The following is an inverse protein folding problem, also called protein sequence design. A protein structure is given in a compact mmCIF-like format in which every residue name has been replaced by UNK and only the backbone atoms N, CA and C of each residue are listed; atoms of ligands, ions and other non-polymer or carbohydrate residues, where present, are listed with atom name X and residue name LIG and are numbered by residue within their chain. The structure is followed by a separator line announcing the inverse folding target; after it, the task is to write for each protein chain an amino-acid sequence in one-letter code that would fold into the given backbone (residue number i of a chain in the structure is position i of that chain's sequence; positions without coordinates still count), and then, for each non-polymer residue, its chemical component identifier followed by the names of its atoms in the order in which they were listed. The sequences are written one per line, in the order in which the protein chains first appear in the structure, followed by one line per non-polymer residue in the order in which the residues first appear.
data_IF_544246096016
#
_entry.id   IF_544246096016
#
_cell.length_a   1.000
_cell.length_b   1.000
_cell.length_c   1.000
_cell.angle_alpha   90.00
_cell.angle_beta   90.00
_cell.angle_gamma   90.00
#
_symmetry.space_group_name_H-M   'P 1'
#
loop_
_entity.id
_entity.type
_entity.pdbx_description
1 polymer ?
#
# COMPACT_ATOMS: atom_id res chain seq x y z
N UNK A 1 21.40 8.49 59.98
CA UNK A 1 20.41 7.36 59.38
C UNK A 1 20.21 7.48 58.06
N UNK A 2 21.23 7.01 57.34
CA UNK A 2 21.60 5.48 56.51
C UNK A 2 21.37 5.83 55.78
N UNK A 3 23.10 5.85 54.75
CA UNK A 3 22.45 6.27 53.11
C UNK A 3 22.22 4.77 52.47
N UNK A 4 21.47 4.44 51.62
CA UNK A 4 20.83 3.11 50.95
C UNK A 4 21.92 2.99 50.07
N UNK A 5 22.26 1.70 49.96
CA UNK A 5 23.33 1.40 48.54
C UNK A 5 22.51 0.85 47.28
N UNK A 6 22.63 1.34 46.52
CA UNK A 6 22.47 0.36 45.16
C UNK A 6 23.52 -0.11 44.33
N UNK A 7 22.95 -1.80 44.92
CA UNK A 7 23.60 -2.98 43.79
C UNK A 7 22.39 -3.32 43.06
N UNK A 8 22.93 -3.92 41.72
CA UNK A 8 22.36 -5.16 41.28
C UNK A 8 23.44 -5.73 39.99
N UNK A 9 24.14 -5.90 40.14
CA UNK A 9 25.40 -6.61 39.05
C UNK A 9 24.39 -7.96 38.29
N UNK A 10 24.52 -7.79 37.31
CA UNK A 10 24.98 -8.65 35.95
C UNK A 10 25.07 -10.41 36.16
N UNK A 11 24.36 -11.03 35.79
CA UNK A 11 24.42 -12.53 35.69
C UNK A 11 25.03 -13.30 34.53
N UNK A 12 26.12 -13.65 34.59
CA UNK A 12 26.89 -14.47 33.85
C UNK A 12 26.24 -15.72 33.67
N UNK A 13 26.18 -16.38 32.36
CA UNK A 13 25.97 -18.03 31.63
C UNK A 13 27.02 -18.42 31.99
N UNK A 14 25.88 -19.60 31.86
CA UNK A 14 26.63 -21.14 31.57
C UNK A 14 25.82 -22.85 32.08
N UNK A 15 25.61 -23.33 30.81
CA UNK A 15 25.77 -24.22 30.47
C UNK A 15 26.13 -25.87 31.69
N UNK A 16 25.28 -26.81 31.42
CA UNK A 16 25.59 -27.85 31.03
C UNK A 16 24.30 -29.18 31.17
N UNK A 17 23.91 -29.77 30.06
CA UNK A 17 24.01 -31.24 29.82
C UNK A 17 23.10 -32.23 30.22
N UNK A 18 23.19 -32.99 29.12
CA UNK A 18 22.24 -34.48 29.06
C UNK A 18 21.07 -34.72 28.38
N UNK A 19 20.55 -35.39 27.99
CA UNK A 19 21.36 -37.08 27.35
C UNK A 19 20.74 -37.41 26.15
N UNK A 20 21.51 -38.06 25.20
CA UNK A 20 21.50 -39.38 24.36
C UNK A 20 19.91 -39.88 23.83
N UNK A 21 20.34 -39.69 22.68
CA UNK A 21 19.09 -40.51 21.66
C UNK A 21 19.53 -42.19 21.45
N UNK A 22 18.73 -43.20 21.57
CA UNK A 22 18.33 -43.58 20.17
C UNK A 22 17.16 -44.30 19.67
N UNK A 23 16.90 -44.03 18.31
CA UNK A 23 16.20 -44.97 17.63
C UNK A 23 14.80 -45.81 17.21
N UNK A 24 14.57 -45.44 16.27
CA UNK A 24 13.38 -45.99 15.61
C UNK A 24 12.34 -46.44 15.96
N UNK A 25 11.21 -46.49 15.26
CA UNK A 25 10.15 -47.26 15.11
C UNK A 25 9.86 -46.66 13.95
N UNK A 26 9.02 -47.29 12.68
CA UNK A 26 9.14 -47.44 11.44
C UNK A 26 8.02 -46.28 11.33
N UNK A 27 7.59 -45.67 10.05
CA UNK A 27 6.38 -44.19 9.37
C UNK A 27 5.27 -45.69 8.92
N UNK A 28 3.85 -45.36 9.43
CA UNK A 28 3.10 -46.06 9.28
C UNK A 28 2.41 -45.15 7.33
N UNK A 29 2.41 -45.94 6.76
CA UNK A 29 1.72 -45.48 5.61
C UNK A 29 0.35 -44.92 5.30
N UNK A 30 -0.31 -43.89 5.20
CA UNK A 30 -1.49 -43.42 4.87
C UNK A 30 -1.90 -42.65 5.18
N UNK A 31 -1.29 -41.15 4.61
CA UNK A 31 -2.35 -39.99 4.46
C UNK A 31 -2.23 -39.53 3.25
N UNK A 32 -2.95 -40.01 2.06
CA UNK A 32 -3.38 -39.54 0.92
C UNK A 32 -3.07 -38.02 0.82
N UNK A 33 -2.20 -37.45 0.67
CA UNK A 33 -1.79 -35.90 0.10
C UNK A 33 -2.23 -36.16 -1.41
N UNK A 34 -2.96 -36.26 -1.87
CA UNK A 34 -3.26 -36.01 -3.54
C UNK A 34 -4.77 -34.61 -2.44
N UNK A 35 -5.12 -33.82 -3.56
CA UNK A 35 -5.88 -32.57 -3.23
C UNK A 35 -4.66 -31.30 -3.00
N UNK A 36 -4.26 -30.68 -3.97
CA UNK A 36 -4.65 -29.70 -4.67
C UNK A 36 -3.66 -29.31 -5.40
N UNK A 37 -3.26 -29.75 -7.29
CA UNK A 37 -2.24 -29.08 -7.82
C UNK A 37 -3.31 -28.12 -7.94
N UNK A 38 -2.54 -26.70 -7.33
CA UNK A 38 -3.19 -25.43 -8.02
C UNK A 38 -2.80 -25.20 -9.66
N UNK A 39 -3.77 -25.33 -10.66
CA UNK A 39 -3.75 -25.08 -11.57
C UNK A 39 -3.40 -23.67 -11.58
N UNK A 40 -2.29 -24.19 -12.59
CA UNK A 40 -1.66 -22.55 -13.09
C UNK A 40 -3.12 -22.36 -13.76
N UNK A 41 -3.60 -20.90 -13.38
CA UNK A 41 -4.70 -19.75 -13.50
C UNK A 41 -4.03 -19.19 -14.74
N UNK A 42 -4.01 -20.38 -15.94
CA UNK A 42 -4.00 -19.55 -17.75
C UNK A 42 -5.22 -18.80 -17.41
N UNK A 43 -6.23 -18.13 -16.64
CA UNK A 43 -6.67 -17.05 -17.27
C UNK A 43 -5.96 -15.89 -17.37
N UNK A 44 -5.45 -15.19 -18.80
CA UNK A 44 -4.81 -14.16 -19.25
C UNK A 44 -5.87 -13.08 -17.73
N UNK A 45 -5.05 -12.57 -16.80
CA UNK A 45 -5.75 -11.06 -16.59
C UNK A 45 -6.81 -10.39 -17.43
N UNK A 46 -8.08 -10.71 -17.32
CA UNK A 46 -8.52 -10.32 -18.54
C UNK A 46 -8.45 -8.92 -18.11
N UNK A 47 -7.74 -8.21 -19.21
CA UNK A 47 -7.46 -6.40 -18.58
C UNK A 47 -8.44 -5.51 -18.44
N UNK A 48 -8.61 -4.58 -17.33
CA UNK A 48 -9.69 -4.34 -17.00
C UNK A 48 -9.31 -3.25 -18.04
N UNK A 49 -10.48 -2.62 -18.97
CA UNK A 49 -10.74 -2.36 -20.23
C UNK A 49 -10.57 -1.16 -19.90
N UNK A 50 -9.16 -0.72 -21.06
CA UNK A 50 -8.09 0.35 -20.64
C UNK A 50 -9.34 1.61 -20.44
N UNK A 51 -9.58 1.91 -19.19
CA UNK A 51 -10.07 3.44 -19.03
C UNK A 51 -9.95 4.47 -19.65
N UNK A 52 -9.85 4.48 -20.63
CA UNK A 52 -9.18 5.66 -21.96
C UNK A 52 -10.10 7.15 -22.11
N UNK A 53 -10.95 6.93 -20.80
CA UNK A 53 -12.12 8.31 -20.72
C UNK A 53 -11.61 8.21 -18.81
N UNK A 54 -10.62 8.99 -18.54
CA UNK A 54 -10.45 9.09 -16.78
C UNK A 54 -11.59 9.96 -16.55
N UNK A 55 -12.91 9.53 -15.35
CA UNK A 55 -14.06 9.72 -14.99
C UNK A 55 -13.23 10.95 -13.89
N UNK A 56 -13.90 12.04 -13.93
CA UNK A 56 -14.07 13.32 -13.17
C UNK A 56 -13.65 12.98 -11.63
N UNK A 57 -12.65 13.32 -11.02
CA UNK A 57 -12.66 13.06 -9.48
C UNK A 57 -13.71 13.39 -8.27
N UNK A 58 -14.27 14.61 -8.91
CA UNK A 58 -15.71 15.08 -8.08
C UNK A 58 -16.87 14.16 -7.48
N UNK A 59 -16.52 13.88 -6.63
CA UNK A 59 -17.96 12.27 -5.93
C UNK A 59 -18.69 12.49 -7.02
N UNK A 60 -19.49 11.55 -7.58
CA UNK A 60 -20.47 11.64 -8.10
C UNK A 60 -21.07 11.89 -9.41
N UNK A 61 -19.38 12.64 -9.93
CA UNK A 61 -19.28 12.99 -11.29
C UNK A 61 -19.12 11.75 -12.36
N UNK A 62 -19.85 11.58 -12.87
CA UNK A 62 -19.42 10.51 -14.16
C UNK A 62 -18.68 11.05 -15.90
N UNK A 63 -18.72 12.48 -15.64
CA UNK A 63 -18.24 13.03 -16.59
C UNK A 63 -16.77 12.68 -17.35
N UNK A 64 -16.39 12.97 -18.71
CA UNK A 64 -14.85 12.82 -19.31
C UNK A 64 -13.90 13.97 -18.60
N UNK A 65 -13.04 13.75 -18.31
CA UNK A 65 -12.13 14.72 -17.13
C UNK A 65 -11.28 14.98 -18.82
N UNK A 66 -11.04 16.28 -18.76
CA UNK A 66 -10.50 16.92 -19.70
C UNK A 66 -9.52 18.18 -19.36
N UNK A 67 -9.26 17.86 -18.00
CA UNK A 67 -8.13 19.13 -17.13
C UNK A 67 -7.47 17.58 -16.01
N UNK A 68 -6.24 17.97 -15.75
CA UNK A 68 -5.57 17.14 -14.78
C UNK A 68 -5.04 18.64 -13.98
N UNK A 69 -4.98 18.09 -12.25
CA UNK A 69 -4.86 18.64 -10.94
C UNK A 69 -3.64 18.16 -10.52
N UNK A 70 -2.73 18.88 -10.43
CA UNK A 70 -1.56 18.19 -9.88
C UNK A 70 -0.88 18.52 -8.45
N UNK A 71 -1.41 18.52 -7.29
CA UNK A 71 -1.19 19.13 -6.25
C UNK A 71 -0.82 18.28 -4.70
N UNK A 72 -0.30 18.94 -3.87
CA UNK A 72 0.58 18.29 -2.42
C UNK A 72 0.08 18.65 -1.60
N UNK A 73 -0.24 18.17 -0.37
CA UNK A 73 -0.42 18.46 0.96
C UNK A 73 1.32 18.74 1.70
N UNK A 74 1.62 19.91 1.62
CA UNK A 74 2.98 19.87 2.68
C UNK A 74 3.07 19.75 4.10
N UNK A 75 2.03 19.50 4.33
CA UNK A 75 1.82 18.84 6.00
C UNK A 75 2.20 17.72 6.25
N UNK A 76 2.47 16.69 5.18
CA UNK A 76 2.41 15.20 5.39
C UNK A 76 3.45 14.53 4.21
N UNK A 77 4.06 15.12 3.38
CA UNK A 77 4.60 14.89 1.95
C UNK A 77 5.84 15.99 1.80
N UNK A 78 6.66 15.40 1.74
CA UNK A 78 7.70 16.37 0.97
C UNK A 78 7.52 16.66 -0.57
N UNK A 79 8.24 17.87 -1.15
CA UNK A 79 8.06 17.97 -2.50
C UNK A 79 8.07 17.58 -3.48
N UNK A 80 8.47 16.61 -3.41
CA UNK A 80 8.63 15.40 -4.76
C UNK A 80 7.23 14.85 -4.79
N UNK A 81 6.48 14.50 -3.94
CA UNK A 81 5.36 13.54 -3.48
C UNK A 81 3.80 14.56 -4.30
N UNK A 82 3.92 13.92 -5.06
CA UNK A 82 1.84 14.94 -5.93
C UNK A 82 1.05 14.16 -5.82
N UNK A 83 -0.03 14.00 -5.78
CA UNK A 83 -0.90 13.50 -6.21
C UNK A 83 -1.55 14.10 -7.38
N UNK A 84 -2.23 13.05 -8.11
CA UNK A 84 -3.32 14.43 -9.39
C UNK A 84 -4.66 13.55 -9.35
N UNK A 85 -5.45 14.76 -9.43
CA UNK A 85 -6.56 14.20 -9.56
C UNK A 85 -6.92 15.07 -11.01
N UNK A 86 -8.35 14.44 -11.57
CA UNK A 86 -8.88 15.34 -13.21
C UNK A 86 -10.57 15.55 -12.86
N UNK A 87 -10.58 16.18 -13.79
CA UNK A 87 -11.45 17.16 -13.99
C UNK A 87 -12.34 16.90 -14.95
N UNK A 88 -13.70 17.23 -15.58
CA UNK A 88 -14.41 17.81 -16.22
C UNK A 88 -14.22 19.75 -15.89
N UNK A 89 -14.93 20.06 -17.12
CA UNK A 89 -14.78 21.45 -17.52
C UNK A 89 -15.68 22.62 -16.69
N UNK A 90 -16.30 21.40 -15.69
CA UNK A 90 -17.33 22.03 -15.06
C UNK A 90 -17.44 21.86 -13.49
N UNK A 91 -16.13 21.15 -13.21
CA UNK A 91 -15.46 20.84 -11.86
C UNK A 91 -14.37 20.85 -11.76
N UNK A 92 -13.85 21.49 -12.87
CA UNK A 92 -11.83 21.91 -12.81
C UNK A 92 -11.91 23.18 -11.74
N UNK A 93 -12.73 24.20 -12.00
CA UNK A 93 -12.82 25.68 -10.62
C UNK A 93 -13.16 24.78 -9.54
N UNK A 94 -14.23 23.99 -8.89
CA UNK A 94 -14.49 23.49 -7.73
C UNK A 94 -13.51 23.14 -7.00
N UNK A 95 -12.82 21.93 -7.75
CA UNK A 95 -11.65 21.06 -7.15
C UNK A 95 -10.50 22.14 -7.07
N UNK A 96 -9.78 23.15 -8.05
CA UNK A 96 -9.07 24.08 -7.93
C UNK A 96 -9.11 24.70 -6.44
N UNK A 97 -10.49 25.18 -6.02
CA UNK A 97 -10.75 26.40 -5.09
C UNK A 97 -10.32 25.46 -3.88
N UNK A 98 -10.99 24.10 -3.93
CA UNK A 98 -10.80 23.05 -2.61
C UNK A 98 -9.33 22.90 -2.30
N UNK A 99 -8.85 22.92 -2.62
CA UNK A 99 -7.42 22.51 -2.79
C UNK A 99 -6.68 23.77 -2.30
N UNK A 100 -7.04 25.09 -2.99
CA UNK A 100 -6.49 26.35 -2.65
C UNK A 100 -6.97 26.85 -1.26
N UNK A 101 -8.15 26.41 -1.21
CA UNK A 101 -8.71 27.26 0.24
C UNK A 101 -7.95 26.27 1.90
N UNK A 102 -6.84 25.03 1.28
CA UNK A 102 -6.20 24.37 2.26
C UNK A 102 -5.02 24.55 2.35
N UNK A 103 -4.74 25.63 1.61
CA UNK A 103 -2.94 26.23 1.17
C UNK A 103 -2.25 24.64 0.32
N UNK A 104 -2.89 23.73 -0.02
CA UNK A 104 -2.76 22.91 -0.90
C UNK A 104 -1.61 23.40 -2.19
N UNK A 105 -0.37 23.38 -2.31
CA UNK A 105 0.04 24.10 -3.81
C UNK A 105 -0.35 22.91 -4.90
N UNK A 106 -1.39 23.42 -5.79
CA UNK A 106 -2.00 22.55 -7.41
C UNK A 106 -1.59 23.51 -7.94
N UNK A 107 -1.47 22.82 -9.49
CA UNK A 107 -1.37 23.16 -10.53
C UNK A 107 -2.21 22.58 -11.58
N UNK A 108 -3.08 23.66 -12.67
CA UNK A 108 -3.91 22.44 -13.05
C UNK A 108 -3.13 22.70 -14.77
N UNK A 109 -3.47 21.36 -15.77
CA UNK A 109 -2.89 21.87 -17.26
C UNK A 109 -4.24 20.28 -17.50
N UNK A 110 -4.45 20.78 -19.00
CA UNK A 110 -5.08 19.86 -20.03
C UNK A 110 -4.74 18.43 -19.98
N UNK A 111 -5.45 17.95 -19.71
CA UNK A 111 -5.22 15.98 -19.68
C UNK A 111 -4.79 15.59 -20.84
N UNK A 112 -3.81 15.51 -21.06
CA UNK A 112 -3.48 14.79 -22.73
C UNK A 112 -4.31 13.19 -21.99
N UNK A 113 -5.22 13.13 -22.76
CA UNK A 113 -5.81 11.94 -23.16
C UNK A 113 -5.39 11.61 -23.96
N UNK A 114 -4.19 10.33 -23.63
CA UNK A 114 -3.99 9.51 -24.84
C UNK A 114 -5.10 8.95 -25.90
N UNK A 115 -5.66 9.10 -27.03
CA UNK A 115 -6.36 8.61 -27.81
C UNK A 115 -5.93 6.70 -27.78
N UNK A 116 -6.78 5.90 -27.53
CA UNK A 116 -6.40 4.61 -27.75
C UNK A 116 -5.99 4.13 -29.35
#
# INVERSE_FOLDING_TARGET
MTDAPQASPEQPASVEQGATAPQAASPDPTTSVEQTTIAPQTALPEQPTSVEQTECSRAGCRDKAIWALRWRNPRIHAADRRKTWVACDEHVVYLREFLSARDFPVEVAALAVRPA
#
